data_IF_720664632900
#
_entry.id   IF_720664632900
#
_cell.length_a   1.000
_cell.length_b   1.000
_cell.length_c   1.000
_cell.angle_alpha   90.00
_cell.angle_beta   90.00
_cell.angle_gamma   90.00
#
_symmetry.space_group_name_H-M   'P 1'
#
loop_
_entity.id
_entity.type
_entity.pdbx_description
1 polymer ?
#
# COMPACT_ATOMS: atom_id res chain seq x y z
N UNK A 1 -33.41 -10.86 -9.11
CA UNK A 1 -32.73 -9.87 -8.26
C UNK A 1 -31.20 -10.62 -7.99
N UNK A 2 -29.78 -10.15 -8.77
CA UNK A 2 -28.83 -10.35 -8.33
C UNK A 2 -28.43 -10.46 -6.86
N UNK A 3 -27.91 -11.64 -6.39
CA UNK A 3 -28.32 -11.62 -4.53
C UNK A 3 -27.11 -11.05 -4.44
N UNK A 4 -26.51 -10.78 -3.29
CA UNK A 4 -25.24 -10.05 -2.90
C UNK A 4 -24.13 -10.72 -3.13
N UNK A 5 -24.16 -12.02 -2.63
CA UNK A 5 -23.45 -13.22 -2.86
C UNK A 5 -22.96 -13.63 -4.51
N UNK A 6 -23.62 -12.80 -5.59
CA UNK A 6 -23.59 -13.02 -6.80
C UNK A 6 -22.54 -11.65 -7.40
N UNK A 7 -23.06 -10.90 -6.77
CA UNK A 7 -21.99 -9.81 -7.38
C UNK A 7 -20.75 -9.71 -6.36
N UNK A 8 -20.68 -10.35 -4.92
CA UNK A 8 -19.16 -10.41 -4.81
C UNK A 8 -18.50 -11.28 -5.18
N UNK A 9 -19.07 -12.43 -5.69
CA UNK A 9 -18.39 -13.81 -6.56
C UNK A 9 -17.73 -13.03 -7.70
N UNK A 10 -18.88 -12.48 -8.63
CA UNK A 10 -18.37 -11.48 -9.53
C UNK A 10 -16.99 -10.71 -9.43
N UNK A 11 -17.32 -9.90 -8.30
CA UNK A 11 -16.09 -9.02 -7.81
C UNK A 11 -14.84 -9.13 -7.80
N UNK A 12 -14.97 -10.56 -6.87
CA UNK A 12 -13.89 -11.07 -6.80
C UNK A 12 -12.96 -11.48 -8.56
N UNK A 13 -13.63 -12.51 -8.96
CA UNK A 13 -13.32 -13.32 -10.24
C UNK A 13 -12.80 -11.74 -11.43
N UNK A 14 -13.53 -10.58 -11.54
CA UNK A 14 -13.03 -9.84 -12.09
C UNK A 14 -11.91 -9.05 -11.49
N UNK A 15 -11.33 -9.08 -10.41
CA UNK A 15 -9.99 -8.51 -9.71
C UNK A 15 -9.24 -9.62 -9.94
N UNK A 16 -9.40 -10.70 -9.41
CA UNK A 16 -8.21 -12.38 -9.96
C UNK A 16 -7.92 -11.81 -11.50
N UNK A 17 -8.84 -11.97 -12.39
CA UNK A 17 -8.74 -11.56 -13.91
C UNK A 17 -7.49 -10.36 -14.12
N UNK A 18 -8.01 -9.44 -13.40
CA UNK A 18 -7.19 -8.05 -13.66
C UNK A 18 -5.96 -8.18 -13.36
N UNK A 19 -5.40 -8.66 -12.01
CA UNK A 19 -4.33 -9.20 -11.44
C UNK A 19 -3.41 -10.16 -12.17
N UNK A 20 -3.86 -11.35 -12.60
CA UNK A 20 -3.27 -12.16 -14.13
C UNK A 20 -2.80 -11.93 -15.05
N UNK A 21 -3.45 -10.47 -15.40
CA UNK A 21 -3.16 -10.03 -16.72
C UNK A 21 -1.64 -8.71 -16.70
N UNK A 22 -1.42 -8.23 -15.41
CA UNK A 22 -0.67 -7.53 -15.03
C UNK A 22 0.44 -7.61 -13.50
N UNK A 23 1.62 -8.23 -13.88
CA UNK A 23 2.37 -8.60 -12.97
C UNK A 23 2.87 -7.41 -12.53
N UNK A 24 3.13 -6.19 -12.52
CA UNK A 24 2.94 -4.97 -11.80
C UNK A 24 2.41 -4.23 -10.96
N UNK A 25 0.92 -4.80 -11.27
CA UNK A 25 -0.55 -4.39 -10.11
C UNK A 25 -0.42 -5.61 -9.53
N UNK A 26 -0.13 -6.88 -9.29
CA UNK A 26 0.16 -7.84 -8.24
C UNK A 26 1.51 -7.67 -7.16
N UNK A 27 2.56 -7.06 -8.18
CA UNK A 27 3.62 -7.04 -7.12
C UNK A 27 3.23 -5.89 -6.16
N UNK A 28 2.38 -4.91 -6.63
CA UNK A 28 2.33 -3.44 -5.78
C UNK A 28 0.96 -4.13 -4.45
N UNK A 29 0.16 -5.12 -4.90
CA UNK A 29 -1.09 -5.42 -4.24
C UNK A 29 -0.32 -6.31 -3.19
N UNK A 30 0.43 -7.23 -3.51
CA UNK A 30 1.43 -8.00 -2.42
C UNK A 30 1.87 -7.39 -1.29
N UNK A 31 2.79 -6.31 -1.67
CA UNK A 31 3.57 -5.38 -1.34
C UNK A 31 2.87 -4.54 -0.14
N UNK A 32 1.59 -4.37 -0.71
CA UNK A 32 0.56 -3.36 -0.09
C UNK A 32 -0.33 -4.50 1.50
N UNK A 33 -0.66 -5.89 0.59
CA UNK A 33 -0.77 -6.90 2.14
C UNK A 33 0.37 -6.93 3.01
N UNK A 34 1.55 -6.97 2.58
CA UNK A 34 2.67 -7.56 3.64
C UNK A 34 3.19 -6.07 4.65
N UNK A 35 2.46 -4.79 4.31
CA UNK A 35 2.58 -3.82 4.81
C UNK A 35 1.58 -3.98 5.93
N UNK A 36 0.19 -4.26 5.45
CA UNK A 36 -0.64 -4.67 6.92
C UNK A 36 -0.99 -5.19 7.53
N UNK A 37 0.20 -6.46 6.72
CA UNK A 37 0.72 -7.42 8.06
C UNK A 37 1.31 -7.31 9.20
N UNK A 38 2.28 -6.25 8.95
CA UNK A 38 3.65 -5.68 9.57
C UNK A 38 2.88 -4.77 10.40
N UNK A 39 1.82 -3.74 9.92
CA UNK A 39 1.27 -2.66 10.68
C UNK A 39 0.71 -3.77 11.95
N UNK A 40 -0.26 -4.63 11.75
CA UNK A 40 -1.17 -5.08 11.86
C UNK A 40 -0.27 -6.66 13.48
N UNK A 41 0.97 -6.99 13.26
CA UNK A 41 1.80 -7.00 13.91
C UNK A 41 2.16 -6.69 15.18
N UNK A 42 2.80 -5.10 14.44
CA UNK A 42 3.17 -4.08 15.62
C UNK A 42 1.71 -3.61 16.64
N UNK A 43 1.00 -3.31 16.13
CA UNK A 43 -0.16 -3.18 16.88
C UNK A 43 -0.52 -4.13 17.79
N UNK A 44 -0.62 -5.54 17.40
CA UNK A 44 -0.93 -6.78 18.23
C UNK A 44 0.36 -6.72 19.10
N UNK A 45 1.68 -6.33 19.29
CA UNK A 45 2.65 -6.43 20.10
C UNK A 45 2.47 -5.66 21.00
N UNK A 46 2.23 -4.30 20.89
CA UNK A 46 1.67 -3.11 21.80
C UNK A 46 0.49 -3.48 22.70
N UNK A 47 -0.34 -3.73 22.07
CA UNK A 47 -1.37 -4.53 22.74
C UNK A 47 -1.11 -5.56 23.92
N UNK A 48 -0.24 -6.76 23.57
CA UNK A 48 -0.23 -7.35 24.41
C UNK A 48 1.05 -7.50 25.63
N UNK A 49 2.32 -6.39 25.34
CA UNK A 49 2.89 -6.19 26.19
C UNK A 49 2.55 -4.83 27.05
N UNK A 50 1.12 -4.38 26.52
CA UNK A 50 0.96 -3.25 27.84
C UNK A 50 1.93 -2.10 28.12
N UNK A 51 3.12 -2.11 27.73
CA UNK A 51 3.85 -1.09 27.78
C UNK A 51 3.90 -0.11 26.49
N UNK A 52 4.03 0.84 27.00
CA UNK A 52 4.29 1.62 25.66
C UNK A 52 5.75 2.20 25.23
N UNK A 53 6.53 2.08 26.25
CA UNK A 53 7.85 2.58 25.93
C UNK A 53 8.22 1.66 25.03
N UNK A 54 9.25 2.12 23.80
CA UNK A 54 9.38 3.51 23.74
C UNK A 54 8.26 3.84 22.55
N UNK A 55 7.06 4.68 23.02
CA UNK A 55 6.52 5.26 21.97
C UNK A 55 6.49 5.68 21.01
N UNK A 56 7.59 6.24 20.24
CA UNK A 56 7.79 7.03 19.49
C UNK A 56 8.72 5.54 17.94
N UNK A 57 9.17 5.26 18.52
CA UNK A 57 9.73 3.61 17.91
C UNK A 57 8.59 3.05 17.06
N UNK A 58 7.51 2.70 18.10
CA UNK A 58 6.33 2.36 17.01
C UNK A 58 5.30 2.89 16.54
N UNK A 59 5.43 4.32 16.87
CA UNK A 59 4.34 5.25 15.74
C UNK A 59 4.95 5.66 14.78
N UNK A 60 6.58 5.64 14.67
CA UNK A 60 7.65 5.90 13.66
C UNK A 60 7.27 4.57 12.64
N UNK A 61 7.31 3.31 13.39
CA UNK A 61 7.21 1.86 12.91
C UNK A 61 5.50 1.78 12.48
N UNK A 62 4.51 2.29 12.69
CA UNK A 62 3.06 2.10 12.35
C UNK A 62 2.79 3.17 11.50
N UNK A 63 3.50 4.26 11.33
CA UNK A 63 3.00 5.07 10.59
C UNK A 63 3.54 5.06 9.15
N UNK A 64 4.84 4.69 9.52
CA UNK A 64 5.51 4.35 7.77
C UNK A 64 5.11 3.37 7.04
N UNK A 65 4.59 2.26 7.71
CA UNK A 65 4.13 1.13 7.12
C UNK A 65 2.54 1.84 6.33
N UNK A 66 1.50 2.57 7.68
CA UNK A 66 0.41 3.04 7.08
C UNK A 66 0.76 4.28 6.06
N UNK A 67 1.17 4.66 5.88
CA UNK A 67 1.87 6.01 4.92
C UNK A 67 2.45 5.27 3.30
N UNK A 68 3.53 3.94 3.73
CA UNK A 68 4.03 3.64 2.37
C UNK A 68 2.49 2.88 1.65
N UNK A 69 1.71 2.08 2.21
CA UNK A 69 0.63 1.79 2.11
C UNK A 69 -0.39 2.69 1.05
N UNK A 70 -0.80 3.66 1.76
CA UNK A 70 -1.67 4.97 0.65
C UNK A 70 -1.13 5.70 -0.57
N UNK A 71 0.68 5.25 -0.15
CA UNK A 71 1.56 5.44 -1.58
C UNK A 71 1.42 4.39 -2.56
N UNK A 72 1.35 2.97 -1.99
CA UNK A 72 0.95 2.13 -2.70
C UNK A 72 -0.35 2.08 -3.88
N UNK A 73 -1.25 2.73 -2.81
CA UNK A 73 -2.57 2.49 -3.36
C UNK A 73 -2.51 3.58 -4.36
N UNK A 74 -2.05 4.61 -4.18
CA UNK A 74 -1.65 6.43 -4.99
C UNK A 74 -1.63 5.80 -6.49
N UNK A 75 -0.13 4.85 -6.33
CA UNK A 75 0.48 4.09 -7.66
C UNK A 75 -0.10 3.43 -8.47
N UNK A 76 -0.97 2.51 -7.55
CA UNK A 76 -2.05 1.41 -8.30
C UNK A 76 -3.06 2.50 -9.11
N UNK A 77 -3.43 3.12 -8.54
CA UNK A 77 -4.67 3.93 -9.18
C UNK A 77 -4.11 5.09 -10.03
N UNK A 78 -2.96 5.60 -10.11
CA UNK A 78 -1.93 6.51 -11.17
C UNK A 78 -1.90 5.30 -12.37
N UNK A 79 -1.67 4.09 -12.05
CA UNK A 79 -1.35 2.94 -13.33
C UNK A 79 -2.74 2.42 -14.20
N UNK A 80 -3.46 2.66 -12.91
CA UNK A 80 -5.27 2.04 -14.21
C UNK A 80 -5.77 3.28 -15.27
N UNK A 81 -5.11 4.50 -14.42
CA UNK A 81 -6.21 5.60 -15.44
C UNK A 81 -5.24 6.04 -16.65
N UNK A 82 -3.60 5.66 -16.79
CA UNK A 82 -3.27 6.05 -18.06
C UNK A 82 -3.37 5.20 -19.60
N UNK A 83 -4.51 5.26 -20.21
CA UNK A 83 -5.14 3.98 -20.99
C UNK A 83 -4.81 4.21 -22.04
N UNK A 84 -4.33 5.92 -22.74
CA UNK A 84 -4.29 5.71 -23.94
C UNK A 84 -3.40 6.19 -24.86
N UNK A 85 -3.11 7.97 -24.19
CA UNK A 85 -2.04 8.73 -25.56
C UNK A 85 -0.55 8.94 -24.91
N UNK A 86 -0.46 8.94 -23.34
CA UNK A 86 0.77 8.80 -23.35
C UNK A 86 1.46 7.33 -22.09
N UNK A 87 0.99 6.89 -22.21
CA UNK A 87 1.36 5.46 -20.87
C UNK A 87 2.41 5.60 -19.93
N UNK A 88 3.53 5.62 -21.18
CA UNK A 88 5.59 5.57 -21.12
C UNK A 88 5.57 6.44 -20.25
N UNK A 89 5.31 8.00 -20.56
CA UNK A 89 5.69 9.26 -19.62
C UNK A 89 5.27 9.53 -18.59
N UNK A 90 3.57 9.02 -18.75
CA UNK A 90 2.77 9.48 -17.28
C UNK A 90 3.40 7.75 -16.24
N UNK A 91 3.87 6.73 -16.50
CA UNK A 91 3.94 5.80 -15.39
C UNK A 91 5.25 6.08 -14.82
N UNK A 92 6.24 6.53 -15.89
CA UNK A 92 7.34 6.78 -15.44
C UNK A 92 7.87 7.91 -14.48
N UNK A 93 6.78 8.92 -14.62
CA UNK A 93 6.23 10.43 -13.90
C UNK A 93 6.08 9.61 -12.47
N UNK A 94 4.65 9.39 -12.76
CA UNK A 94 4.29 8.34 -11.82
C UNK A 94 4.86 7.33 -10.36
N UNK A 95 6.21 6.79 -10.82
CA UNK A 95 7.30 5.86 -10.64
C UNK A 95 7.89 7.11 -9.99
N UNK A 96 8.71 8.13 -10.43
CA UNK A 96 9.43 9.07 -9.64
C UNK A 96 9.12 10.02 -8.62
N UNK A 97 7.85 10.34 -9.13
CA UNK A 97 6.97 10.95 -7.53
C UNK A 97 6.55 10.14 -6.32
N UNK A 98 6.28 8.72 -7.03
CA UNK A 98 5.97 7.79 -5.61
C UNK A 98 8.05 7.44 -5.11
N UNK A 99 8.44 7.93 -5.27
CA UNK A 99 10.24 7.29 -5.17
C UNK A 99 10.77 8.33 -4.31
N UNK A 100 10.02 9.39 -4.95
CA UNK A 100 11.03 10.60 -3.71
C UNK A 100 9.64 10.70 -3.00
N UNK A 101 8.51 10.50 -2.61
CA UNK A 101 7.87 10.68 -1.62
C UNK A 101 8.12 9.32 -0.80
N UNK A 102 8.10 8.50 -1.18
CA UNK A 102 8.80 7.59 -0.20
C UNK A 102 10.02 7.38 0.79
N UNK A 103 10.89 8.39 0.29
CA UNK A 103 12.20 8.64 0.09
C UNK A 103 12.14 9.93 1.35
N UNK A 104 11.25 10.79 0.96
CA UNK A 104 10.64 11.98 2.20
C UNK A 104 10.39 11.22 3.80
N UNK A 105 9.16 10.06 3.25
CA UNK A 105 8.71 9.64 4.47
C UNK A 105 9.62 8.81 5.09
N UNK A 106 10.65 7.98 4.73
CA UNK A 106 11.11 7.11 5.23
C UNK A 106 12.45 8.11 6.39
N UNK A 107 13.17 9.25 5.60
CA UNK A 107 13.67 10.44 6.32
C UNK A 107 12.97 10.79 7.47
N UNK A 108 11.73 11.33 6.85
CA UNK A 108 11.15 11.56 8.39
C UNK A 108 10.75 10.93 9.52
N UNK A 109 10.28 9.59 9.60
CA UNK A 109 10.46 8.38 10.34
C UNK A 109 11.52 8.04 10.82
N UNK A 110 12.65 8.22 9.98
CA UNK A 110 13.85 7.44 10.72
C UNK A 110 14.68 8.77 11.79
N UNK A 111 13.93 10.05 11.21
CA UNK A 111 14.58 11.63 12.15
C UNK A 111 13.49 10.95 13.61
N UNK A 112 12.50 10.53 13.26
CA UNK A 112 11.23 10.89 14.07
C UNK A 112 10.94 9.54 15.40
N UNK A 113 11.78 7.91 15.01
CA UNK A 113 12.24 7.12 15.78
C UNK A 113 12.91 7.33 17.25
N UNK A 114 13.99 8.45 17.12
CA UNK A 114 14.35 8.56 18.24
C UNK A 114 14.18 10.44 18.59
#
# INVERSE_FOLDING_TARGET
>A
MATLQDQLYKSVDLYKEAINANISLKLIDIFSLALVIIASIQCIFMIVIRDSYPFNAFLAGFIICVSQFALNVSLRLGLVKFGDDNKYRGERKLFVEYIICSLVLHFITLHYIN
#
